data_IF_879716766855
#
_entry.id   IF_879716766855
#
_cell.length_a   1.000
_cell.length_b   1.000
_cell.length_c   1.000
_cell.angle_alpha   90.00
_cell.angle_beta   90.00
_cell.angle_gamma   90.00
#
_symmetry.space_group_name_H-M   'P 1'
#
loop_
_entity.id
_entity.type
_entity.pdbx_description
1 polymer ?
#
# COMPACT_ATOMS: atom_id res chain seq x y z
N UNK A 1 36.89 7.30 -59.17
CA UNK A 1 35.83 7.56 -57.80
C UNK A 1 34.95 6.55 -58.09
N UNK A 2 35.73 5.26 -56.89
CA UNK A 2 34.73 3.82 -57.16
C UNK A 2 34.13 4.34 -55.54
N UNK A 3 32.87 4.25 -55.13
CA UNK A 3 32.57 4.01 -53.92
C UNK A 3 31.87 2.66 -54.13
N UNK A 4 32.60 1.76 -53.12
CA UNK A 4 32.37 0.60 -52.62
C UNK A 4 31.44 0.46 -51.21
N UNK A 5 29.77 0.33 -51.52
CA UNK A 5 29.35 0.40 -50.70
C UNK A 5 29.25 -1.17 -50.31
N UNK A 6 29.33 -1.07 -48.90
CA UNK A 6 29.45 -2.48 -47.97
C UNK A 6 28.17 -2.40 -47.07
N UNK A 7 27.82 -3.74 -47.77
CA UNK A 7 26.39 -3.94 -47.20
C UNK A 7 26.47 -4.54 -45.70
N UNK A 8 26.82 -4.34 -44.61
CA UNK A 8 26.40 -4.61 -43.53
C UNK A 8 25.05 -5.80 -43.09
N UNK A 9 25.21 -6.64 -43.17
CA UNK A 9 23.91 -7.67 -43.16
C UNK A 9 23.80 -7.50 -41.66
N UNK A 10 22.66 -7.21 -40.88
CA UNK A 10 22.25 -6.90 -39.52
C UNK A 10 22.04 -8.20 -39.42
N UNK A 11 23.04 -8.99 -37.88
CA UNK A 11 22.52 -10.05 -38.27
C UNK A 11 21.63 -10.19 -36.65
N UNK A 12 20.25 -10.87 -36.78
CA UNK A 12 19.29 -10.32 -35.60
C UNK A 12 19.87 -11.99 -34.44
N UNK A 13 20.06 -11.18 -32.93
CA UNK A 13 20.59 -12.09 -32.23
C UNK A 13 19.46 -12.95 -31.97
N UNK A 14 19.41 -14.42 -31.89
CA UNK A 14 18.82 -15.71 -31.84
C UNK A 14 18.20 -16.02 -30.18
N UNK A 15 17.13 -15.74 -30.08
CA UNK A 15 17.16 -16.23 -28.54
C UNK A 15 17.41 -17.76 -28.05
N UNK A 16 17.88 -18.31 -27.17
CA UNK A 16 18.14 -19.69 -26.83
C UNK A 16 17.05 -20.45 -26.68
N UNK A 17 17.01 -21.92 -26.86
CA UNK A 17 15.95 -22.82 -26.72
C UNK A 17 15.78 -22.55 -25.36
N UNK A 18 14.54 -22.57 -25.09
CA UNK A 18 14.25 -23.03 -23.09
C UNK A 18 14.83 -24.36 -22.75
N UNK A 19 15.16 -25.14 -23.36
CA UNK A 19 15.82 -26.38 -22.60
C UNK A 19 17.63 -26.28 -22.44
N UNK A 20 18.41 -25.17 -23.08
CA UNK A 20 19.37 -24.38 -22.79
C UNK A 20 19.79 -23.79 -21.75
N UNK A 21 18.45 -22.87 -21.24
CA UNK A 21 17.74 -22.20 -19.95
C UNK A 21 18.20 -22.51 -18.60
N UNK A 22 19.18 -21.94 -17.62
CA UNK A 22 19.21 -22.38 -16.53
C UNK A 22 18.34 -22.73 -15.75
N UNK A 23 18.00 -24.26 -14.76
CA UNK A 23 16.57 -24.47 -14.17
C UNK A 23 16.34 -23.55 -13.43
N UNK A 24 16.43 -22.48 -12.77
CA UNK A 24 16.14 -21.32 -12.26
C UNK A 24 15.34 -20.83 -12.88
N UNK A 25 15.34 -20.30 -14.36
CA UNK A 25 14.81 -19.56 -15.33
C UNK A 25 14.22 -20.17 -16.35
N UNK A 26 14.61 -21.51 -16.35
CA UNK A 26 13.54 -22.48 -16.66
C UNK A 26 11.78 -22.54 -16.33
N UNK A 27 11.99 -22.77 -14.78
CA UNK A 27 11.05 -23.05 -14.07
C UNK A 27 10.26 -21.84 -13.69
N UNK A 28 10.85 -20.58 -13.90
CA UNK A 28 10.01 -19.16 -13.79
C UNK A 28 9.14 -19.25 -15.03
N UNK A 29 10.07 -19.47 -16.26
CA UNK A 29 9.18 -19.38 -17.73
C UNK A 29 8.21 -20.69 -17.72
N UNK A 30 8.33 -21.42 -17.12
CA UNK A 30 7.29 -22.73 -17.24
C UNK A 30 6.04 -22.26 -16.01
N UNK A 31 6.18 -21.55 -15.19
CA UNK A 31 5.52 -20.76 -14.03
C UNK A 31 4.75 -19.80 -14.98
N UNK A 32 5.35 -19.13 -15.82
CA UNK A 32 4.43 -17.41 -16.57
C UNK A 32 3.89 -18.65 -18.08
N UNK A 33 4.53 -19.38 -18.34
CA UNK A 33 3.67 -20.40 -19.62
C UNK A 33 2.43 -20.63 -19.05
N UNK A 34 2.17 -21.63 -18.17
CA UNK A 34 1.61 -21.86 -17.08
C UNK A 34 0.23 -20.85 -16.45
N UNK A 35 0.68 -19.66 -15.98
CA UNK A 35 -0.16 -18.44 -15.57
C UNK A 35 -0.74 -17.97 -16.19
N UNK A 36 -0.03 -17.70 -17.33
CA UNK A 36 -0.18 -16.30 -18.25
C UNK A 36 -0.96 -17.43 -19.86
N UNK A 37 -0.56 -18.08 -19.82
CA UNK A 37 -1.04 -19.22 -21.17
C UNK A 37 -0.07 -18.66 -22.32
N UNK A 38 1.28 -18.30 -22.51
CA UNK A 38 2.45 -17.17 -23.16
C UNK A 38 3.38 -18.22 -23.20
N UNK A 39 4.38 -18.67 -24.77
CA UNK A 39 5.15 -19.82 -24.88
C UNK A 39 6.03 -18.90 -25.27
N UNK A 40 7.54 -19.41 -24.52
CA UNK A 40 8.93 -19.60 -24.87
C UNK A 40 9.54 -19.76 -25.77
N UNK A 41 10.20 -19.15 -26.58
CA UNK A 41 10.29 -17.96 -26.63
C UNK A 41 9.59 -16.81 -27.00
N UNK A 42 8.96 -16.10 -26.77
CA UNK A 42 8.05 -15.15 -27.44
C UNK A 42 9.02 -14.19 -28.47
N UNK A 43 8.77 -15.24 -29.76
CA UNK A 43 8.38 -14.13 -30.75
C UNK A 43 7.23 -13.08 -30.85
N UNK A 44 7.79 -12.05 -30.52
CA UNK A 44 6.77 -11.10 -30.96
C UNK A 44 5.79 -10.93 -31.98
N UNK A 45 4.64 -10.89 -32.14
CA UNK A 45 4.08 -10.97 -33.38
C UNK A 45 4.61 -10.00 -34.41
N UNK A 46 5.02 -10.95 -35.69
CA UNK A 46 5.42 -9.31 -36.63
C UNK A 46 4.52 -8.65 -36.95
N UNK A 47 5.00 -7.45 -36.09
CA UNK A 47 3.98 -6.48 -36.29
C UNK A 47 2.98 -5.96 -37.40
N UNK A 48 1.84 -6.90 -37.71
CA UNK A 48 1.12 -5.86 -38.28
C UNK A 48 0.35 -4.49 -37.88
N UNK A 49 0.17 -4.15 -39.10
CA UNK A 49 -0.03 -2.40 -38.96
C UNK A 49 -1.17 -2.37 -38.24
N UNK A 50 -2.46 -3.36 -37.50
CA UNK A 50 -3.31 -3.05 -36.50
C UNK A 50 -2.74 -3.44 -35.02
N UNK A 51 -1.63 -4.51 -34.82
CA UNK A 51 -1.32 -4.55 -34.01
C UNK A 51 -0.25 -3.60 -33.42
N UNK A 52 0.46 -2.57 -34.15
CA UNK A 52 0.70 -1.38 -33.89
C UNK A 52 -0.18 -0.04 -33.08
N UNK A 53 -1.62 -0.40 -33.11
CA UNK A 53 -2.74 0.55 -32.74
C UNK A 53 -3.53 -0.17 -31.38
N UNK A 54 -3.11 -1.17 -31.06
CA UNK A 54 -3.80 -2.13 -29.53
C UNK A 54 -1.79 -2.86 -29.13
N UNK A 55 -1.43 -2.22 -28.25
CA UNK A 55 -0.66 -3.07 -27.41
C UNK A 55 -1.38 -4.31 -26.50
N UNK A 56 -1.36 -5.53 -27.08
CA UNK A 56 -2.06 -6.80 -26.63
C UNK A 56 -1.34 -7.35 -25.05
N UNK A 57 0.14 -7.00 -24.97
CA UNK A 57 0.75 -7.21 -23.41
C UNK A 57 -0.36 -6.05 -23.01
N UNK A 58 -0.57 -5.11 -22.50
CA UNK A 58 -1.60 -4.35 -21.96
C UNK A 58 -2.75 -4.87 -21.34
N UNK A 59 -3.43 -5.13 -22.75
CA UNK A 59 -5.05 -5.73 -22.17
C UNK A 59 -4.58 -7.36 -21.37
N UNK A 60 -3.78 -7.93 -21.68
CA UNK A 60 -3.30 -9.27 -21.07
C UNK A 60 -2.94 -9.45 -19.70
N UNK A 61 -2.24 -8.46 -19.32
CA UNK A 61 -0.75 -8.43 -18.05
C UNK A 61 -2.70 -7.31 -16.83
N UNK A 62 -3.65 -6.65 -17.60
CA UNK A 62 -4.66 -6.30 -16.91
C UNK A 62 -5.57 -7.35 -16.27
N UNK A 63 -5.74 -8.49 -16.73
CA UNK A 63 -6.37 -9.81 -16.67
C UNK A 63 -6.75 -9.73 -15.07
N UNK A 64 -7.10 -10.04 -14.17
CA UNK A 64 -7.45 -10.02 -12.87
C UNK A 64 -6.60 -10.84 -12.17
N UNK A 65 -6.81 -12.32 -12.67
CA UNK A 65 -6.32 -13.09 -12.21
C UNK A 65 -4.29 -13.74 -12.54
N UNK A 66 -4.30 -12.63 -13.56
CA UNK A 66 -2.90 -12.39 -13.76
C UNK A 66 -2.25 -11.51 -12.74
N UNK A 67 -3.14 -10.26 -12.44
CA UNK A 67 -2.93 -9.33 -11.52
C UNK A 67 -2.64 -10.05 -10.19
N UNK A 68 -3.52 -11.02 -9.43
CA UNK A 68 -3.43 -11.31 -8.28
C UNK A 68 -2.72 -12.52 -8.40
N UNK A 69 -2.10 -13.11 -9.76
CA UNK A 69 -0.67 -13.89 -9.31
C UNK A 69 0.73 -13.19 -9.31
N UNK A 70 0.36 -12.04 -10.05
CA UNK A 70 1.69 -11.29 -9.97
C UNK A 70 2.01 -10.45 -8.54
N UNK A 71 0.72 -10.19 -7.56
CA UNK A 71 0.50 -9.11 -6.49
C UNK A 71 1.25 -10.86 -5.40
N UNK A 72 0.40 -11.63 -5.52
CA UNK A 72 0.59 -12.97 -4.62
C UNK A 72 2.19 -13.02 -4.49
N UNK A 73 2.67 -13.18 -5.69
CA UNK A 73 4.28 -13.90 -5.59
C UNK A 73 5.04 -12.33 -5.67
N UNK A 74 4.70 -11.54 -5.38
CA UNK A 74 5.67 -10.22 -5.39
C UNK A 74 6.10 -9.87 -6.62
N UNK A 75 6.02 -10.65 -7.17
CA UNK A 75 6.44 -9.94 -9.06
C UNK A 75 5.77 -8.62 -9.59
N UNK A 76 4.75 -8.34 -9.05
CA UNK A 76 4.25 -6.91 -8.76
C UNK A 76 4.96 -5.54 -8.69
N UNK A 77 6.16 -5.81 -7.85
CA UNK A 77 7.09 -5.16 -7.53
C UNK A 77 8.54 -4.90 -8.68
N UNK A 78 8.40 -6.13 -9.34
CA UNK A 78 9.24 -6.29 -10.62
C UNK A 78 9.67 -5.18 -11.49
N UNK A 79 10.24 -4.07 -11.63
CA UNK A 79 10.07 -2.54 -12.19
C UNK A 79 10.36 -3.11 -13.92
N UNK A 80 9.33 -3.22 -14.11
CA UNK A 80 8.64 -3.33 -15.63
C UNK A 80 9.48 -1.35 -16.07
N UNK A 81 9.37 -1.06 -16.73
CA UNK A 81 9.06 0.47 -17.20
C UNK A 81 8.34 1.09 -16.77
N UNK A 82 8.13 1.72 -15.49
CA UNK A 82 6.65 2.43 -15.43
C UNK A 82 6.01 3.12 -15.82
N UNK A 83 4.76 2.45 -16.29
CA UNK A 83 3.94 3.00 -17.36
C UNK A 83 3.33 4.00 -16.45
N UNK A 84 3.07 5.21 -16.53
CA UNK A 84 2.69 5.98 -15.85
C UNK A 84 1.16 5.72 -15.84
N UNK A 85 0.59 4.87 -15.27
CA UNK A 85 -1.04 4.55 -15.04
C UNK A 85 -1.47 5.73 -14.50
N UNK A 86 -2.59 6.56 -14.75
CA UNK A 86 -2.97 7.74 -14.29
C UNK A 86 -3.78 6.96 -13.06
N UNK A 87 -2.93 6.92 -11.35
CA UNK A 87 -3.88 6.63 -10.80
C UNK A 87 -4.92 7.20 -10.30
N UNK A 88 -6.22 7.07 -10.02
CA UNK A 88 -6.99 7.77 -9.70
C UNK A 88 -6.56 7.61 -8.03
N UNK A 89 -6.68 9.42 -7.77
CA UNK A 89 -6.54 9.45 -6.44
C UNK A 89 -7.76 10.15 -5.36
N UNK A 90 -7.86 8.84 -4.44
CA UNK A 90 -9.41 9.22 -3.84
C UNK A 90 -8.88 10.25 -2.92
N UNK A 91 -10.17 11.31 -3.02
CA UNK A 91 -10.13 12.18 -1.98
C UNK A 91 -10.40 11.17 -0.78
N UNK A 92 -10.24 11.67 0.43
CA UNK A 92 -10.51 10.90 1.72
C UNK A 92 -12.44 11.16 1.77
N UNK A 93 -13.02 9.93 2.46
CA UNK A 93 -14.24 9.49 2.80
C UNK A 93 -14.67 10.04 4.06
N UNK A 94 -15.51 11.00 4.33
CA UNK A 94 -15.26 11.83 6.07
C UNK A 94 -16.20 10.69 6.62
N UNK A 95 -15.83 10.26 8.05
CA UNK A 95 -16.15 9.24 8.67
C UNK A 95 -16.43 9.55 10.24
N UNK A 96 -17.73 9.85 10.53
CA UNK A 96 -17.47 10.74 12.17
C UNK A 96 -17.87 9.43 13.25
N UNK A 97 -16.75 9.43 14.09
CA UNK A 97 -16.35 8.34 15.35
C UNK A 97 -17.79 8.81 16.22
N UNK A 98 -19.29 8.70 16.19
CA UNK A 98 -20.45 8.56 17.29
C UNK A 98 -20.10 7.41 18.52
N UNK A 99 -19.66 6.47 18.32
CA UNK A 99 -19.71 5.28 18.86
C UNK A 99 -18.80 4.63 19.78
N UNK A 100 -19.10 4.83 21.12
CA UNK A 100 -17.45 4.43 22.22
C UNK A 100 -16.83 3.17 21.27
N UNK A 101 -17.00 2.51 20.46
CA UNK A 101 -16.04 1.34 20.10
C UNK A 101 -16.27 1.76 17.93
N UNK A 102 -16.18 2.25 17.44
CA UNK A 102 -16.43 2.24 16.31
C UNK A 102 -14.87 1.19 15.15
N UNK A 103 -15.66 -0.09 14.33
CA UNK A 103 -14.94 -0.72 13.71
C UNK A 103 -14.84 -0.65 12.36
N UNK A 104 -13.85 -0.54 11.42
CA UNK A 104 -13.52 -0.52 10.34
C UNK A 104 -12.75 -1.53 9.48
N UNK A 105 -13.37 -1.99 8.44
CA UNK A 105 -12.56 -3.01 7.86
C UNK A 105 -11.96 -2.18 6.33
N UNK A 106 -10.74 -2.87 5.88
CA UNK A 106 -10.16 -2.40 4.86
C UNK A 106 -9.46 -3.61 4.43
N UNK A 107 -9.70 -3.87 2.83
CA UNK A 107 -9.40 -4.89 2.24
C UNK A 107 -7.29 -4.14 1.86
N UNK A 108 -6.37 -5.05 1.67
CA UNK A 108 -5.48 -4.76 1.18
C UNK A 108 -4.82 -4.28 -0.47
N UNK A 109 -6.15 -5.18 -0.95
CA UNK A 109 -5.86 -4.78 -2.30
C UNK A 109 -6.64 -3.70 -3.05
N UNK A 110 -7.66 -2.47 -2.33
CA UNK A 110 -7.88 -1.79 -2.57
C UNK A 110 -7.37 -0.37 -2.21
N UNK A 111 -7.09 0.15 -2.90
CA UNK A 111 -6.79 2.22 -2.48
C UNK A 111 -7.68 2.85 -2.52
N UNK A 112 -8.28 3.44 -0.84
CA UNK A 112 -8.88 3.65 -0.09
C UNK A 112 -8.26 5.02 0.70
N UNK A 113 -9.47 5.63 0.99
CA UNK A 113 -8.79 6.80 2.00
C UNK A 113 -9.94 7.67 2.72
N UNK A 114 -9.53 7.40 4.14
CA UNK A 114 -11.18 7.83 4.92
C UNK A 114 -10.15 8.99 6.34
N UNK A 115 -11.24 10.01 6.42
CA UNK A 115 -10.89 10.71 7.37
C UNK A 115 -11.80 10.36 8.68
N UNK A 116 -11.35 9.76 9.55
CA UNK A 116 -12.10 9.66 10.98
C UNK A 116 -12.23 11.44 11.95
N UNK A 117 -13.59 11.34 11.94
CA UNK A 117 -13.19 12.66 13.50
C UNK A 117 -14.41 12.46 14.41
N UNK A 118 -13.70 12.34 15.66
CA UNK A 118 -14.88 12.92 16.73
C UNK A 118 -14.40 14.09 17.07
N UNK A 119 -15.15 14.48 18.27
CA UNK A 119 -15.17 15.54 19.22
C UNK A 119 -15.36 15.18 20.51
N UNK A 120 -14.93 16.61 21.23
CA UNK A 120 -14.83 16.70 22.73
C UNK A 120 -14.56 14.87 23.39
N UNK A 121 -13.70 14.01 22.80
CA UNK A 121 -12.65 12.93 23.54
C UNK A 121 -12.22 13.44 24.48
N UNK A 122 -12.26 12.34 25.89
CA UNK A 122 -11.90 12.15 27.12
C UNK A 122 -10.61 10.76 27.22
N UNK A 123 -10.91 10.22 25.99
CA UNK A 123 -10.40 8.74 25.73
C UNK A 123 -10.30 7.86 24.76
N UNK A 124 -8.81 7.69 23.82
CA UNK A 124 -8.72 7.05 23.21
C UNK A 124 -7.83 6.19 22.88
N UNK A 125 -8.25 5.09 21.89
CA UNK A 125 -7.29 3.96 21.26
C UNK A 125 -7.53 3.55 20.66
N UNK A 126 -6.54 2.82 19.25
CA UNK A 126 -6.36 2.63 17.77
C UNK A 126 -5.88 1.08 17.87
N UNK A 127 -6.84 0.35 17.56
CA UNK A 127 -6.31 -1.04 17.59
C UNK A 127 -6.44 -1.37 16.18
N UNK A 128 -5.50 -2.07 15.53
CA UNK A 128 -4.85 -2.19 14.05
C UNK A 128 -4.62 -3.51 14.44
N UNK A 129 -5.75 -4.88 13.89
CA UNK A 129 -5.55 -6.02 12.99
C UNK A 129 -4.78 -6.54 12.07
N UNK A 130 -4.32 -7.47 11.34
CA UNK A 130 -3.89 -7.57 10.15
C UNK A 130 -4.22 -9.15 10.14
N UNK A 131 -5.20 -9.20 9.38
CA UNK A 131 -5.60 -10.40 9.07
C UNK A 131 -5.48 -11.14 7.55
N UNK A 132 -5.03 -12.39 7.27
CA UNK A 132 -4.36 -13.12 5.92
C UNK A 132 -6.03 -13.83 5.56
N UNK A 133 -6.44 -13.23 4.73
CA UNK A 133 -7.85 -13.37 3.33
C UNK A 133 -6.87 -14.29 2.76
N UNK A 134 -7.20 -15.86 3.17
CA UNK A 134 -6.76 -17.30 2.15
C UNK A 134 -7.64 -16.87 0.70
N UNK A 135 -9.17 -16.40 0.67
CA UNK A 135 -9.45 -16.47 -0.12
C UNK A 135 -8.64 -15.59 -1.31
N UNK A 136 -8.55 -14.20 -0.99
CA UNK A 136 -7.94 -13.02 -2.05
C UNK A 136 -6.43 -13.43 -2.28
N UNK A 137 -6.22 -13.74 -1.44
CA UNK A 137 -4.55 -14.00 -0.55
C UNK A 137 -4.04 -12.90 -0.56
N UNK A 138 -4.49 -11.59 -0.44
CA UNK A 138 -4.58 -10.22 0.44
C UNK A 138 -4.71 -10.21 1.75
N UNK A 139 -4.27 -9.02 2.42
CA UNK A 139 -3.89 -8.95 3.71
C UNK A 139 -5.68 -8.15 3.95
N UNK A 140 -5.65 -7.98 5.01
CA UNK A 140 -7.07 -7.30 5.40
C UNK A 140 -6.72 -6.48 6.46
N UNK A 141 -7.54 -5.46 6.84
CA UNK A 141 -7.31 -4.29 8.15
C UNK A 141 -8.27 -4.22 8.75
N UNK A 142 -8.19 -4.74 10.16
CA UNK A 142 -9.26 -4.56 11.30
C UNK A 142 -9.02 -3.45 12.04
N UNK A 143 -9.53 -1.99 11.92
CA UNK A 143 -8.97 -1.06 12.65
C UNK A 143 -10.31 -0.58 13.49
N UNK A 144 -10.17 -0.49 15.15
CA UNK A 144 -10.81 -0.19 16.46
C UNK A 144 -10.40 0.62 16.60
N UNK A 145 -11.41 1.93 16.55
CA UNK A 145 -11.40 2.83 17.43
C UNK A 145 -11.90 2.94 18.71
N UNK A 146 -11.62 3.12 19.46
CA UNK A 146 -12.21 3.08 20.85
C UNK A 146 -11.75 4.88 21.47
N UNK A 147 -13.21 4.92 21.77
CA UNK A 147 -13.45 6.34 22.54
C UNK A 147 -14.24 6.51 23.27
N UNK A 148 -13.52 7.45 24.34
CA UNK A 148 -14.72 7.05 25.32
C UNK A 148 -15.23 9.30 25.29
N UNK A 149 -16.47 9.49 25.84
CA UNK A 149 -16.37 10.78 26.39
C UNK A 149 -16.68 11.29 27.55
N UNK A 150 -17.24 12.76 27.84
CA UNK A 150 -17.36 13.02 29.24
C UNK A 150 -18.73 12.28 29.68
N UNK A 151 -18.88 11.85 30.87
CA UNK A 151 -19.99 10.79 31.28
C UNK A 151 -20.26 9.95 30.55
N UNK A 152 -19.56 9.13 29.45
CA UNK A 152 -19.31 7.99 29.04
C UNK A 152 -17.76 7.79 28.48
N UNK A 153 -17.58 7.48 29.68
CA UNK A 153 -16.07 7.19 29.42
C UNK A 153 -16.05 5.30 28.64
N UNK A 154 -15.00 4.93 28.16
CA UNK A 154 -14.84 3.19 27.61
C UNK A 154 -14.67 2.37 28.33
N UNK A 155 -15.36 1.84 28.35
CA UNK A 155 -15.28 0.34 29.61
C UNK A 155 -14.13 -0.43 28.82
N UNK A 156 -13.86 -0.79 27.72
CA UNK A 156 -12.71 -1.27 26.97
C UNK A 156 -11.33 -1.79 27.66
N UNK A 157 -11.00 -2.91 27.58
CA UNK A 157 -9.90 -3.30 29.13
C UNK A 157 -8.56 -2.89 28.74
N UNK A 158 -9.14 -1.57 27.54
CA UNK A 158 -7.01 -1.35 26.65
C UNK A 158 -7.23 0.09 26.49
N UNK A 159 -8.53 0.63 27.16
CA UNK A 159 -8.99 2.17 27.16
C UNK A 159 -8.15 2.66 27.62
N UNK A 160 -7.62 3.61 27.26
CA UNK A 160 -6.89 4.81 27.84
C UNK A 160 -7.26 5.68 29.37
N UNK A 161 -5.92 6.46 29.95
CA UNK A 161 -6.46 6.91 31.17
C UNK A 161 -7.15 7.86 30.26
N UNK A 162 -8.47 8.49 31.28
CA UNK A 162 -8.98 9.43 30.55
C UNK A 162 -8.40 10.75 30.59
N UNK A 163 -8.00 11.32 29.60
CA UNK A 163 -7.58 13.18 29.37
C UNK A 163 -8.06 13.99 30.65
N UNK A 164 -7.33 15.27 31.16
CA UNK A 164 -7.49 16.19 31.49
C UNK A 164 -8.66 17.55 30.87
N UNK A 165 -8.54 17.21 29.85
CA UNK A 165 -9.45 18.15 28.87
C UNK A 165 -9.72 17.35 27.77
N UNK A 166 -11.29 17.78 27.66
CA UNK A 166 -11.42 16.88 25.97
C UNK A 166 -10.79 17.83 24.81
N UNK A 167 -10.64 16.51 24.09
CA UNK A 167 -10.05 17.18 22.89
C UNK A 167 -10.47 16.32 21.25
N UNK A 168 -10.54 16.91 20.33
CA UNK A 168 -10.61 16.62 18.97
C UNK A 168 -9.98 15.63 18.44
N UNK A 169 -10.17 14.85 17.70
CA UNK A 169 -9.34 13.95 17.01
C UNK A 169 -9.70 13.80 15.77
N UNK A 170 -8.89 14.07 14.47
CA UNK A 170 -8.58 13.68 13.42
C UNK A 170 -7.62 12.35 13.05
N UNK A 171 -8.33 11.29 12.07
CA UNK A 171 -7.05 10.06 11.80
C UNK A 171 -7.34 9.85 10.02
N UNK A 172 -6.77 10.47 9.65
CA UNK A 172 -6.23 9.58 7.73
C UNK A 172 -5.84 8.39 8.32
N UNK A 173 -6.78 7.43 7.38
CA UNK A 173 -6.42 6.25 7.21
C UNK A 173 -6.18 6.26 5.65
N UNK A 174 -5.19 5.13 5.35
CA UNK A 174 -4.73 5.28 4.19
C UNK A 174 -4.12 4.31 3.54
N UNK A 175 -4.67 3.52 2.70
CA UNK A 175 -4.21 2.33 1.93
C UNK A 175 -3.56 2.70 0.54
N UNK A 176 -1.90 2.14 0.68
CA UNK A 176 -1.13 2.72 0.20
C UNK A 176 -0.72 1.59 -1.38
N UNK A 177 -1.36 0.52 -1.06
CA UNK A 177 -0.60 -0.61 -2.27
C UNK A 177 0.79 -0.67 -2.52
N UNK A 178 1.33 0.13 -1.62
CA UNK A 178 3.13 0.48 -2.01
C UNK A 178 3.52 2.01 -1.90
N UNK A 179 3.76 2.16 -1.29
CA UNK A 179 4.53 3.41 -0.93
C UNK A 179 5.46 4.05 -1.92
N UNK A 180 6.36 3.65 -2.49
CA UNK A 180 7.52 3.43 -3.23
C UNK A 180 6.77 4.27 -4.82
N UNK A 181 5.25 4.28 -4.99
CA UNK A 181 4.48 5.10 -5.84
C UNK A 181 4.69 6.30 -5.51
N UNK A 182 5.29 7.15 -6.68
CA UNK A 182 5.60 8.44 -6.95
C UNK A 182 4.34 9.68 -6.37
N UNK A 183 3.37 9.21 -7.09
CA UNK A 183 2.30 9.57 -6.75
C UNK A 183 1.66 9.81 -5.69
N UNK A 184 1.77 8.44 -4.89
CA UNK A 184 1.81 8.25 -3.42
C UNK A 184 2.46 9.80 -1.67
N UNK A 185 3.63 10.07 -2.75
CA UNK A 185 4.30 10.90 -1.49
C UNK A 185 3.15 12.06 -1.69
N UNK A 186 3.38 12.77 -3.14
CA UNK A 186 2.32 14.22 -3.30
C UNK A 186 1.24 13.83 -2.85
N UNK A 187 -0.04 12.66 -3.10
CA UNK A 187 -0.92 12.65 -2.54
C UNK A 187 -0.81 13.00 -0.47
N UNK A 188 -0.24 12.11 -0.53
CA UNK A 188 -0.09 12.70 1.29
C UNK A 188 0.07 13.82 1.50
N UNK A 189 1.61 14.65 1.05
CA UNK A 189 1.50 15.87 1.23
C UNK A 189 0.27 16.66 1.09
N UNK A 190 -0.39 16.20 -0.21
CA UNK A 190 -1.82 17.25 0.13
C UNK A 190 -3.29 17.27 0.43
N UNK A 191 -2.93 15.48 1.08
CA UNK A 191 -4.24 15.51 1.69
C UNK A 191 -3.84 16.00 3.25
N UNK A 192 -2.40 16.20 3.86
CA UNK A 192 -1.72 16.78 4.99
C UNK A 192 -2.43 17.82 4.75
N UNK A 193 -1.50 19.09 3.81
CA UNK A 193 -2.04 20.52 3.71
C UNK A 193 -3.31 20.92 3.62
N UNK A 194 -4.45 19.90 3.07
CA UNK A 194 -5.35 19.95 2.76
C UNK A 194 -6.37 19.95 4.23
N UNK A 195 -6.34 18.52 5.45
CA UNK A 195 -7.23 18.38 5.89
C UNK A 195 -6.44 18.19 7.74
N UNK A 196 -4.93 18.48 7.91
CA UNK A 196 -4.40 18.69 8.86
C UNK A 196 -4.66 17.65 9.46
N UNK A 197 -4.60 16.29 9.81
CA UNK A 197 -5.30 15.34 10.23
C UNK A 197 -3.89 15.16 11.44
N UNK A 198 -4.44 15.06 13.04
CA UNK A 198 -3.56 15.10 13.63
C UNK A 198 -2.90 13.12 14.18
N UNK A 199 -3.69 12.34 13.13
CA UNK A 199 -2.66 11.16 13.02
C UNK A 199 -3.31 10.64 12.07
N UNK A 200 -1.97 9.85 11.21
CA UNK A 200 -1.93 9.75 9.94
C UNK A 200 -2.23 7.98 10.19
N UNK A 201 -2.94 7.15 9.25
CA UNK A 201 -2.28 5.36 9.34
C UNK A 201 -2.29 5.44 8.08
N UNK A 202 -1.20 4.45 7.44
CA UNK A 202 -0.76 4.24 6.50
C UNK A 202 -0.62 2.44 6.16
N UNK A 203 -1.45 2.09 5.27
CA UNK A 203 -1.69 0.29 5.35
C UNK A 203 -1.48 0.20 4.13
N UNK A 204 -0.76 -1.17 4.23
CA UNK A 204 0.33 -1.71 2.52
C UNK A 204 1.10 -0.48 1.85
N UNK A 205 2.37 -0.30 3.08
CA UNK A 205 3.24 0.11 2.42
C UNK A 205 4.41 -0.40 1.87
N UNK A 206 4.51 -1.54 2.01
CA UNK A 206 5.89 -2.78 1.48
C UNK A 206 6.96 -2.35 1.13
N UNK A 207 7.37 -1.04 2.13
CA UNK A 207 8.22 -0.40 2.13
C UNK A 207 8.58 -0.72 3.74
N UNK A 208 10.16 -0.67 4.16
CA UNK A 208 10.47 -0.73 5.44
C UNK A 208 10.53 0.35 6.19
N UNK A 209 10.29 0.50 7.68
CA UNK A 209 10.40 1.30 8.79
C UNK A 209 11.25 2.69 8.09
N UNK A 210 12.71 2.57 7.77
CA UNK A 210 12.82 4.01 7.48
C UNK A 210 12.23 5.46 6.39
N UNK A 211 12.12 4.45 5.84
CA UNK A 211 11.09 5.36 5.08
C UNK A 211 9.54 5.78 5.30
N UNK A 212 9.12 5.24 5.99
CA UNK A 212 8.63 5.74 7.02
C UNK A 212 8.74 6.53 7.73
N UNK A 213 9.97 6.66 8.13
CA UNK A 213 10.49 7.99 8.74
C UNK A 213 10.65 9.23 7.87
N UNK A 214 11.34 8.97 7.14
CA UNK A 214 11.82 9.71 6.00
C UNK A 214 10.30 10.39 5.99
N UNK A 215 9.45 9.65 5.26
CA UNK A 215 8.19 10.23 4.67
C UNK A 215 7.21 11.60 5.97
N UNK A 216 7.65 10.85 7.22
CA UNK A 216 7.13 11.41 8.32
C UNK A 216 7.72 12.85 8.86
N UNK A 217 9.02 12.81 8.64
CA UNK A 217 9.81 13.96 8.76
C UNK A 217 9.69 14.75 7.71
N UNK A 218 9.54 14.36 6.46
CA UNK A 218 9.01 15.67 5.39
C UNK A 218 7.46 16.13 5.80
N UNK A 219 6.83 15.14 6.09
CA UNK A 219 5.35 15.98 6.30
C UNK A 219 5.15 16.35 7.73
N UNK A 220 6.54 16.38 8.72
CA UNK A 220 6.42 17.28 10.01
C UNK A 220 5.61 16.57 10.82
N UNK A 221 5.47 15.10 10.89
CA UNK A 221 5.33 14.63 12.06
C UNK A 221 6.00 13.58 12.88
N UNK A 222 6.11 14.16 14.07
CA UNK A 222 7.23 14.06 14.98
C UNK A 222 7.27 12.16 15.55
N UNK A 223 5.97 11.68 15.64
CA UNK A 223 6.22 10.50 16.24
C UNK A 223 5.80 9.51 15.19
N UNK A 224 6.69 8.10 15.18
CA UNK A 224 6.12 7.43 14.32
C UNK A 224 6.07 5.95 14.71
N UNK A 225 4.86 5.50 14.57
CA UNK A 225 5.00 4.19 14.59
C UNK A 225 5.01 2.82 13.56
N UNK A 226 5.71 1.93 13.27
CA UNK A 226 6.15 1.41 11.75
C UNK A 226 6.24 -0.39 11.94
N UNK A 227 5.47 -0.65 11.46
CA UNK A 227 5.09 -2.45 11.31
C UNK A 227 5.93 -2.69 10.03
N UNK A 228 7.18 -3.43 9.78
CA UNK A 228 7.25 -3.75 8.53
C UNK A 228 6.55 -4.75 8.04
N UNK A 229 6.50 -4.80 6.60
CA UNK A 229 5.76 -5.67 5.74
C UNK A 229 7.08 -7.15 6.02
N UNK A 230 5.49 -7.79 5.84
CA UNK A 230 6.22 -9.96 5.52
C UNK A 230 6.07 -9.67 4.39
N UNK A 231 7.62 -10.51 3.65
CA UNK A 231 7.57 -10.77 2.30
C UNK A 231 7.62 -9.71 1.45
N UNK A 232 7.29 -8.52 1.72
CA UNK A 232 6.67 -7.64 0.61
C UNK A 232 5.40 -7.26 0.73
N UNK A 233 4.66 -7.99 1.58
CA UNK A 233 3.45 -7.53 2.19
C UNK A 233 2.88 -6.95 2.98
N UNK A 234 2.12 -5.97 2.96
CA UNK A 234 1.43 -5.51 3.99
C UNK A 234 2.32 -3.99 4.43
N UNK A 235 2.72 -4.36 5.84
CA UNK A 235 3.34 -3.05 6.38
C UNK A 235 2.43 -2.02 6.94
N UNK A 236 2.79 -1.33 8.25
CA UNK A 236 1.72 -0.25 8.78
C UNK A 236 2.84 0.91 9.22
N UNK A 237 2.64 2.06 8.96
CA UNK A 237 2.31 3.09 9.12
C UNK A 237 2.26 4.05 10.06
N UNK A 238 1.74 4.39 11.47
CA UNK A 238 1.65 5.13 12.27
C UNK A 238 2.26 6.68 12.49
N UNK A 239 1.50 7.90 11.95
CA UNK A 239 2.32 9.13 12.42
C UNK A 239 1.58 9.95 13.28
N UNK A 240 1.95 10.81 13.89
CA UNK A 240 1.65 12.03 15.27
C UNK A 240 1.93 13.12 14.88
N UNK A 241 1.36 14.00 14.33
CA UNK A 241 1.94 15.37 14.71
C UNK A 241 2.14 16.16 16.11
N UNK A 242 1.35 15.40 17.05
CA UNK A 242 2.03 16.10 18.54
C UNK A 242 1.50 16.97 18.62
N UNK A 243 0.14 17.67 18.14
CA UNK A 243 -0.22 19.17 18.14
C UNK A 243 -1.05 19.47 19.73
N UNK A 244 -1.78 18.28 19.67
CA UNK A 244 -3.01 18.11 21.15
C UNK A 244 -2.73 16.55 21.37
N UNK A 245 -2.25 15.71 20.99
CA UNK A 245 -2.30 14.32 21.08
C UNK A 245 -1.19 13.77 20.82
N UNK A 246 -0.39 12.53 21.72
CA UNK A 246 0.49 11.89 21.42
C UNK A 246 0.21 10.14 21.42
N UNK A 247 1.18 9.27 20.82
CA UNK A 247 0.95 7.91 20.74
C UNK A 247 1.74 7.09 21.85
N UNK A 248 1.15 6.13 22.48
CA UNK A 248 1.66 5.63 23.38
C UNK A 248 1.46 4.02 22.67
N UNK A 249 2.46 3.60 22.59
CA UNK A 249 2.54 1.76 21.94
C UNK A 249 2.23 0.76 23.10
N UNK A 250 1.31 0.25 22.73
CA UNK A 250 0.76 -0.48 24.31
C UNK A 250 1.46 -1.98 24.12
N UNK A 251 0.86 -2.62 22.62
CA UNK A 251 0.95 -4.04 22.13
C UNK A 251 1.62 -4.02 20.90
N UNK A 252 2.70 -4.79 20.28
CA UNK A 252 3.30 -4.73 18.40
C UNK A 252 3.47 -6.59 18.90
N UNK A 253 2.40 -6.48 17.82
CA UNK A 253 2.96 -8.24 17.86
C UNK A 253 2.85 -7.83 16.05
N UNK A 254 2.93 -9.53 15.29
CA UNK A 254 2.88 -9.38 13.81
C UNK A 254 1.40 -9.50 12.73
N UNK A 255 0.78 -9.69 13.87
CA UNK A 255 -1.11 -9.25 13.54
C UNK A 255 -1.55 -8.43 13.99
N UNK A 256 -0.29 -7.72 15.35
CA UNK A 256 -1.72 -6.89 15.80
C UNK A 256 -0.87 -5.52 16.76
N UNK A 257 -1.35 -4.15 16.49
CA UNK A 257 -0.94 -3.06 16.98
C UNK A 257 -1.59 -2.11 17.69
N UNK A 258 -1.65 -1.72 18.75
CA UNK A 258 -2.23 -1.13 19.93
C UNK A 258 -1.54 0.17 20.01
N UNK A 259 -2.18 0.91 20.20
CA UNK A 259 -1.64 2.34 20.87
C UNK A 259 -2.72 2.87 21.64
N UNK A 260 -2.64 3.50 22.37
CA UNK A 260 -3.35 4.85 23.35
C UNK A 260 -3.17 6.03 22.92
N UNK A 261 -4.06 7.02 22.85
CA UNK A 261 -3.98 8.36 22.92
C UNK A 261 -3.85 8.73 24.14
N UNK A 262 -3.04 9.86 24.08
CA UNK A 262 -2.57 10.99 25.37
C UNK A 262 -2.70 12.28 24.92
N UNK A 263 -3.12 13.33 26.11
CA UNK A 263 -2.92 14.83 25.83
C UNK A 263 -1.89 14.84 26.43
N UNK A 264 -1.19 16.39 25.76
CA UNK A 264 -0.12 17.11 26.15
C UNK A 264 -0.20 18.01 27.33
#
# INVERSE_FOLDING_TARGET
>A
MESQSSNEATVRPSFPDKRDLRPPVREFIELLEGLLCIKYPLRPPIPTPETRRKPILKEGLTQPHIMNALATHGLATYKLPQMLLKEDIPSPIHISLTEPCTRYSLEGYEKQSYMFTASNIVQGSIIIKTEANILSGALSYRIDYVIGKEGALSTFPAASIPFKEPTNLSVLLYNALGADLYSFRKQIESIVRDFDPVIIIITETRLPACEGHQLAANINYMQVITSDPINYNGGIWMFCNLKNLSMKELNHTHNRLMVNLLTR
#
